data_IF_393141392646
#
_entry.id   IF_393141392646
#
_cell.length_a   1.000
_cell.length_b   1.000
_cell.length_c   1.000
_cell.angle_alpha   90.00
_cell.angle_beta   90.00
_cell.angle_gamma   90.00
#
_symmetry.space_group_name_H-M   'P 1'
#
loop_
_entity.id
_entity.type
_entity.pdbx_description
1 polymer ?
#
# COMPACT_ATOMS: atom_id res chain seq x y z
N UNK A 1 -19.67 1.11 -5.55
CA UNK A 1 -18.34 1.52 -4.23
C UNK A 1 -16.80 1.25 -4.31
N UNK A 2 -16.01 1.99 -4.79
CA UNK A 2 -14.34 1.67 -5.51
C UNK A 2 -14.04 0.86 -3.99
N UNK A 3 -12.93 -0.03 -4.10
CA UNK A 3 -12.40 -0.80 -3.06
C UNK A 3 -11.24 -0.24 -3.02
N UNK A 4 -10.47 0.02 -1.96
CA UNK A 4 -8.81 0.30 -2.24
C UNK A 4 -8.52 0.07 -1.03
N UNK A 5 -6.95 -1.45 -1.11
CA UNK A 5 -6.31 -1.54 0.10
C UNK A 5 -5.04 -0.84 0.22
N UNK A 6 -4.76 -0.35 1.00
CA UNK A 6 -3.28 0.68 1.15
C UNK A 6 -2.66 -0.50 2.30
N UNK A 7 -1.33 -0.82 1.58
CA UNK A 7 -0.36 -1.92 2.33
C UNK A 7 0.45 -0.78 3.17
N UNK A 8 0.38 -1.22 4.69
CA UNK A 8 1.51 -0.55 5.66
C UNK A 8 2.60 -1.08 5.97
N UNK A 9 3.38 -0.22 6.14
CA UNK A 9 4.83 -1.40 6.67
C UNK A 9 5.49 -0.35 7.56
N UNK A 10 6.13 -1.02 8.80
CA UNK A 10 6.85 -0.14 9.72
C UNK A 10 7.72 0.87 8.83
N UNK A 11 8.22 2.53 9.44
CA UNK A 11 8.22 3.14 9.20
C UNK A 11 7.84 3.90 7.73
N UNK A 12 6.47 3.89 7.27
CA UNK A 12 6.01 4.88 6.52
C UNK A 12 5.42 5.55 7.02
N UNK A 13 5.11 6.82 5.95
CA UNK A 13 5.38 8.06 6.83
C UNK A 13 4.04 8.35 6.97
N UNK A 14 3.44 8.45 7.93
CA UNK A 14 1.98 8.84 8.58
C UNK A 14 1.17 9.85 7.92
N UNK A 15 1.98 10.97 7.42
CA UNK A 15 0.61 11.64 6.78
C UNK A 15 0.48 11.16 5.10
N UNK A 16 1.41 10.47 4.90
CA UNK A 16 1.18 9.97 3.69
C UNK A 16 0.35 8.80 3.55
N UNK A 17 0.55 8.07 4.59
CA UNK A 17 -0.59 6.87 4.67
C UNK A 17 -1.91 6.99 5.01
N UNK A 18 -2.12 7.80 5.98
CA UNK A 18 -3.40 8.03 6.60
C UNK A 18 -4.25 9.21 5.73
N UNK A 19 -3.53 10.73 5.06
CA UNK A 19 -4.58 11.68 4.77
C UNK A 19 -5.41 10.76 3.47
N UNK A 20 -4.60 10.12 2.73
CA UNK A 20 -5.78 9.38 1.56
C UNK A 20 -6.59 8.28 2.34
N UNK A 21 -6.65 7.73 3.52
CA UNK A 21 -7.67 7.05 3.96
C UNK A 21 -8.54 7.86 4.57
N UNK A 22 -8.39 9.27 5.31
CA UNK A 22 -9.53 10.16 5.91
C UNK A 22 -10.07 10.66 4.55
N UNK A 23 -9.62 11.27 3.24
CA UNK A 23 -10.01 12.16 2.08
C UNK A 23 -10.89 11.00 1.21
N UNK A 24 -10.49 10.16 1.14
CA UNK A 24 -11.19 8.87 0.17
C UNK A 24 -12.11 8.38 1.29
N UNK A 25 -11.85 8.05 2.69
CA UNK A 25 -13.35 7.74 3.27
C UNK A 25 -14.69 8.62 3.25
N UNK A 26 -14.25 9.88 3.78
CA UNK A 26 -15.27 11.24 3.38
C UNK A 26 -15.78 11.34 2.30
N UNK A 27 -15.13 10.93 0.96
CA UNK A 27 -15.78 10.12 -0.30
C UNK A 27 -16.68 9.27 -0.90
N UNK A 28 -16.66 8.39 0.12
CA UNK A 28 -17.56 7.29 0.21
C UNK A 28 -17.17 5.94 -0.13
N UNK A 29 -15.46 6.28 -0.27
CA UNK A 29 -14.58 4.86 -1.14
C UNK A 29 -14.17 4.13 0.27
N UNK A 30 -14.64 2.81 0.42
CA UNK A 30 -14.26 1.81 1.21
C UNK A 30 -12.28 1.37 0.98
N UNK A 31 -11.80 2.00 1.59
CA UNK A 31 -10.74 1.66 1.96
C UNK A 31 -10.33 0.77 3.16
N UNK A 32 -9.42 0.53 2.70
CA UNK A 32 -8.57 -0.66 4.20
C UNK A 32 -7.17 -0.44 4.37
N UNK A 33 -6.59 -0.06 5.53
CA UNK A 33 -5.15 -0.38 5.57
C UNK A 33 -4.66 -1.77 5.74
N UNK A 34 -3.94 -2.27 5.71
CA UNK A 34 -3.22 -3.59 5.07
C UNK A 34 -1.70 -3.92 6.20
N UNK A 35 -2.21 -4.30 7.03
CA UNK A 35 -0.35 -4.41 7.75
C UNK A 35 -0.07 -5.77 7.48
N UNK A 36 1.47 -5.31 6.84
CA UNK A 36 2.16 -6.60 6.57
C UNK A 36 3.38 -6.48 7.64
N UNK A 37 3.17 -6.20 9.07
CA UNK A 37 4.41 -6.27 9.67
C UNK A 37 4.13 -7.88 10.41
N UNK A 38 3.17 -8.51 10.30
CA UNK A 38 2.76 -10.24 11.07
C UNK A 38 2.04 -9.63 12.08
N UNK A 39 1.44 -8.64 12.58
CA UNK A 39 0.93 -7.69 13.39
C UNK A 39 -0.18 -6.70 12.90
N UNK A 40 -1.26 -6.47 13.43
CA UNK A 40 -2.13 -5.18 12.98
C UNK A 40 -1.20 -4.10 13.72
N UNK A 41 -0.51 -4.00 14.03
CA UNK A 41 0.29 -2.82 14.64
C UNK A 41 1.17 -2.33 13.64
N UNK A 42 1.27 -1.24 13.47
CA UNK A 42 2.49 -0.74 12.10
C UNK A 42 2.65 0.92 13.22
N UNK A 43 4.20 0.81 12.97
CA UNK A 43 4.81 1.75 13.52
C UNK A 43 5.18 2.73 12.70
N UNK A 44 4.86 4.19 12.60
CA UNK A 44 5.14 5.34 11.76
C UNK A 44 6.87 5.27 11.72
N UNK A 45 7.07 5.97 10.48
CA UNK A 45 8.75 6.81 10.71
C UNK A 45 8.63 7.72 11.50
N UNK A 46 8.07 8.28 12.34
CA UNK A 46 7.52 9.33 13.15
C UNK A 46 7.38 8.88 14.75
N UNK A 47 7.72 7.02 14.84
CA UNK A 47 7.55 6.84 16.09
C UNK A 47 5.82 6.76 16.43
N UNK A 48 4.81 6.77 15.97
CA UNK A 48 3.37 6.78 16.17
C UNK A 48 3.13 5.49 15.47
N UNK A 49 1.85 4.46 16.64
CA UNK A 49 2.28 3.03 16.68
C UNK A 49 0.65 3.66 15.99
N UNK A 50 0.18 2.82 15.02
CA UNK A 50 -1.38 2.64 14.31
C UNK A 50 -1.68 1.05 14.62
N UNK A 51 -3.38 0.98 14.32
CA UNK A 51 -3.56 -0.50 13.83
C UNK A 51 -4.46 -0.09 12.93
N UNK A 52 -3.97 -0.85 11.80
CA UNK A 52 -4.69 -1.22 11.04
C UNK A 52 -5.88 -2.11 10.58
N UNK A 53 -6.40 -1.91 9.76
CA UNK A 53 -8.12 -2.37 9.69
C UNK A 53 -7.81 -4.17 9.06
N UNK A 54 -6.73 -4.32 8.56
CA UNK A 54 -6.76 -5.78 7.86
C UNK A 54 -5.39 -6.45 8.45
N UNK A 55 -4.97 -7.45 8.27
CA UNK A 55 -3.50 -8.05 8.47
C UNK A 55 -3.47 -8.78 7.24
N UNK A 56 -2.32 -8.26 6.32
CA UNK A 56 -1.58 -9.46 4.80
C UNK A 56 -2.10 -10.58 5.10
N UNK A 57 -1.14 -11.25 6.07
CA UNK A 57 -1.73 -12.92 6.24
C UNK A 57 -3.31 -13.58 6.21
N UNK A 58 -4.18 -12.13 6.78
CA UNK A 58 -5.68 -12.76 6.52
C UNK A 58 -6.28 -12.62 5.66
N UNK A 59 -5.83 -11.96 4.13
CA UNK A 59 -6.64 -11.62 3.04
C UNK A 59 -5.92 -12.97 1.61
N UNK A 60 -7.07 -13.65 1.52
CA UNK A 60 -6.90 -14.33 0.32
C UNK A 60 -6.31 -13.96 -0.87
N UNK A 61 -7.03 -12.73 -1.43
CA UNK A 61 -7.07 -12.39 -2.32
C UNK A 61 -7.02 -10.75 -2.42
N UNK A 62 -6.75 -10.35 -3.35
CA UNK A 62 -6.98 -8.72 -3.61
C UNK A 62 -7.61 -8.44 -4.84
N UNK A 63 -8.07 -9.59 -5.56
CA UNK A 63 -8.81 -9.60 -6.56
C UNK A 63 -10.57 -8.48 -6.73
N UNK A 64 -10.97 -8.31 -5.62
CA UNK A 64 -12.06 -7.38 -5.35
C UNK A 64 -11.60 -5.42 -5.25
N UNK A 65 -10.03 -5.81 -5.19
CA UNK A 65 -9.34 -4.10 -4.99
C UNK A 65 -9.40 -3.40 -6.84
N UNK A 66 -10.18 -2.23 -6.09
CA UNK A 66 -9.90 -0.98 -7.67
C UNK A 66 -8.78 -0.79 -7.79
N UNK A 67 -8.48 0.19 -6.58
CA UNK A 67 -6.71 0.21 -6.46
C UNK A 67 -5.82 -0.91 -5.23
N UNK A 68 -4.75 -0.36 -5.68
CA UNK A 68 -3.63 -1.13 -4.43
C UNK A 68 -3.05 0.39 -4.29
N UNK A 69 -2.67 0.81 -2.78
CA UNK A 69 -2.22 2.01 -2.91
C UNK A 69 -0.90 1.73 -1.61
N UNK A 70 0.18 2.46 -2.07
CA UNK A 70 1.31 2.76 -1.31
C UNK A 70 2.17 3.89 -0.87
N UNK A 71 1.94 3.78 0.41
CA UNK A 71 2.41 5.44 1.54
C UNK A 71 3.50 5.49 1.14
N UNK A 72 4.43 6.47 1.14
CA UNK A 72 6.19 6.51 1.28
C UNK A 72 6.48 6.70 2.46
N UNK A 73 7.55 7.12 2.64
CA UNK A 73 8.52 7.02 3.90
C UNK A 73 9.47 5.83 3.75
N UNK A 74 10.37 6.70 4.96
CA UNK A 74 11.56 4.95 4.85
C UNK A 74 11.67 5.02 6.19
N UNK A 75 12.17 3.75 6.90
CA UNK A 75 12.18 2.67 6.01
C UNK A 75 11.19 1.61 5.41
N UNK A 76 9.63 2.10 5.28
CA UNK A 76 8.85 1.61 5.14
C UNK A 76 8.64 1.40 3.47
N UNK A 77 8.84 2.01 2.58
CA UNK A 77 9.13 1.96 1.39
C UNK A 77 9.92 0.38 1.01
N UNK A 78 11.04 0.69 1.90
CA UNK A 78 11.89 -0.69 1.55
C UNK A 78 11.37 -1.60 2.09
N UNK A 79 10.61 -1.89 3.25
CA UNK A 79 10.14 -2.71 3.62
C UNK A 79 9.11 -3.52 2.65
N UNK A 80 7.93 -2.60 2.18
CA UNK A 80 6.77 -3.26 0.94
C UNK A 80 8.25 -3.51 -0.03
N UNK A 81 8.98 -3.26 -0.34
CA UNK A 81 9.81 -3.69 -1.63
C UNK A 81 10.33 -5.17 -1.07
N UNK A 82 10.55 -5.41 -0.24
CA UNK A 82 11.01 -6.69 0.45
C UNK A 82 10.29 -7.38 0.43
N UNK A 83 9.22 -7.52 0.76
CA UNK A 83 7.67 -8.02 1.17
C UNK A 83 7.20 -8.73 -0.56
N UNK A 84 7.29 -10.51 -0.01
CA UNK A 84 6.98 -10.83 -1.32
C UNK A 84 6.01 -10.93 -1.63
N UNK A 85 4.67 -10.96 -0.97
CA UNK A 85 3.47 -11.09 -0.85
C UNK A 85 3.23 -10.05 -2.10
N UNK A 86 3.32 -9.02 -0.94
CA UNK A 86 3.15 -7.12 -1.82
C UNK A 86 3.12 -7.29 -2.79
N UNK A 87 4.75 -7.29 -3.63
CA UNK A 87 5.26 -7.45 -4.73
C UNK A 87 4.44 -8.44 -6.10
N UNK A 88 3.93 -9.49 -5.30
CA UNK A 88 2.83 -10.56 -6.41
C UNK A 88 1.49 -9.68 -6.30
N UNK A 89 1.02 -9.20 -5.27
CA UNK A 89 -0.48 -8.63 -5.18
C UNK A 89 -0.18 -7.38 -6.11
N UNK A 90 1.11 -6.72 -6.20
CA UNK A 90 0.92 -5.65 -7.29
C UNK A 90 1.33 -6.23 -9.01
N UNK A 91 1.94 -6.87 -8.78
CA UNK A 91 1.92 -7.64 -9.84
C UNK A 91 0.82 -8.19 -10.80
N UNK A 92 -0.07 -8.91 -9.80
CA UNK A 92 -1.41 -9.24 -10.38
C UNK A 92 -2.20 -8.17 -10.44
N UNK A 93 -2.08 -7.45 -9.73
CA UNK A 93 -3.08 -6.03 -10.01
C UNK A 93 -2.80 -5.46 -11.07
N UNK A 94 -1.53 -5.35 -11.33
CA UNK A 94 -1.18 -4.39 -12.97
C UNK A 94 -1.81 -5.67 -14.20
N UNK A 95 -1.37 -6.62 -14.30
CA UNK A 95 -1.87 -7.65 -14.94
C UNK A 95 -3.42 -7.71 -15.10
N UNK A 96 -4.02 -7.25 -14.20
CA UNK A 96 -5.45 -7.12 -14.55
C UNK A 96 -5.80 -5.77 -15.00
N UNK A 97 -5.27 -4.58 -15.61
CA UNK A 97 -5.49 -3.48 -15.48
C UNK A 97 -6.04 -2.76 -14.55
N UNK A 98 -5.48 -2.94 -13.59
CA UNK A 98 -6.72 -2.60 -12.62
C UNK A 98 -5.29 -1.33 -11.91
N UNK A 99 -5.90 -0.40 -10.96
CA UNK A 99 -5.05 1.01 -10.37
C UNK A 99 -4.10 0.42 -9.53
N UNK A 100 -3.19 1.22 -9.07
CA UNK A 100 -2.20 1.30 -8.16
C UNK A 100 -1.71 2.61 -8.14
N UNK A 101 -1.15 2.75 -6.82
CA UNK A 101 -0.87 4.09 -6.34
C UNK A 101 0.18 4.03 -5.96
N UNK A 102 1.11 5.21 -5.89
CA UNK A 102 2.45 5.62 -5.26
C UNK A 102 2.51 6.73 -4.72
N UNK A 103 2.73 7.02 -3.56
CA UNK A 103 3.46 8.09 -3.02
C UNK A 103 4.93 8.12 -2.71
N UNK A 104 5.90 9.06 -3.03
CA UNK A 104 6.94 9.81 -2.77
C UNK A 104 8.03 8.29 -2.60
N UNK A 105 8.93 8.00 -1.97
CA UNK A 105 9.75 7.11 -2.13
C UNK A 105 8.93 5.55 -2.54
N UNK A 106 7.85 5.69 -2.29
CA UNK A 106 7.33 4.04 -2.83
C UNK A 106 7.05 3.82 -4.33
N UNK A 107 7.28 4.73 -5.10
CA UNK A 107 7.92 3.79 -6.43
C UNK A 107 8.75 3.12 -6.82
N UNK A 108 9.78 3.23 -6.19
CA UNK A 108 11.10 2.13 -6.07
C UNK A 108 9.89 0.72 -5.99
N UNK A 109 9.51 0.54 -5.32
CA UNK A 109 8.71 -0.89 -5.34
C UNK A 109 7.72 -1.48 -6.45
N UNK A 110 7.39 -0.21 -7.02
CA UNK A 110 6.92 -0.36 -8.56
C UNK A 110 8.03 -0.66 -9.68
N UNK A 111 9.19 0.10 -9.82
CA UNK A 111 10.26 -0.46 -10.59
C UNK A 111 11.18 -1.36 -9.98
N UNK A 112 10.97 -1.63 -9.08
CA UNK A 112 11.59 -3.52 -8.77
C UNK A 112 10.81 -4.23 -9.13
N UNK A 113 9.59 -4.04 -9.04
CA UNK A 113 8.83 -5.26 -10.26
C UNK A 113 8.04 -5.31 -11.38
N UNK A 114 9.41 -4.27 -12.00
CA UNK A 114 9.13 -4.05 -13.35
C UNK A 114 7.99 -3.44 -13.79
N UNK A 115 6.75 -2.90 -12.84
CA UNK A 115 5.66 -2.40 -13.63
C UNK A 115 5.58 -1.24 -14.40
N UNK A 116 6.92 -0.30 -13.55
CA UNK A 116 7.04 0.93 -14.44
C UNK A 116 7.56 0.84 -15.40
N UNK A 117 7.85 -0.08 -16.14
CA UNK A 117 9.11 0.03 -17.55
C UNK A 117 7.99 0.21 -18.20
N UNK A 118 8.03 1.27 -19.17
CA UNK A 118 7.56 1.77 -20.38
C UNK A 118 6.46 2.86 -19.71
N UNK A 119 6.38 3.40 -18.46
CA UNK A 119 5.63 4.19 -18.06
C UNK A 119 6.16 4.97 -17.55
N UNK A 120 5.64 6.35 -17.71
CA UNK A 120 5.58 7.37 -17.27
C UNK A 120 5.40 7.31 -15.36
N UNK A 121 6.59 7.85 -14.72
CA UNK A 121 6.41 8.09 -12.65
C UNK A 121 6.95 9.67 -12.74
N UNK A 122 6.32 9.85 -11.83
CA UNK A 122 7.14 11.43 -11.65
C UNK A 122 7.06 10.99 -9.97
#
# INVERSE_FOLDING_TARGET
MAKVYEFLANGFEEIEGLAPVDILRRGGVDIKTVSITGSEWVETSHGVTIKADLKFEDIQSFEDADMLLLPGGMPGSSHLNEHEGVRQALIAQHKAGKRIGAICAAPMVLASTGILEGKKAT
#
